data_IF_270566347276
#
_entry.id   IF_270566347276
#
_cell.length_a   1.000
_cell.length_b   1.000
_cell.length_c   1.000
_cell.angle_alpha   90.00
_cell.angle_beta   90.00
_cell.angle_gamma   90.00
#
_symmetry.space_group_name_H-M   'P 1'
#
loop_
_entity.id
_entity.type
_entity.pdbx_description
1 polymer ?
#
# COMPACT_ATOMS: atom_id res chain seq x y z
N UNK A 1 -35.36 32.24 0.22
CA UNK A 1 -35.34 32.00 1.30
C UNK A 1 -33.78 32.33 1.86
N UNK A 2 -34.22 32.90 2.92
CA UNK A 2 -32.80 33.97 3.73
C UNK A 2 -31.90 33.14 4.10
N UNK A 3 -30.63 33.41 4.01
CA UNK A 3 -29.41 32.54 4.12
C UNK A 3 -29.11 32.95 5.73
N UNK A 4 -29.40 32.49 6.68
CA UNK A 4 -28.91 32.92 8.09
C UNK A 4 -27.78 33.15 8.65
N UNK A 5 -26.75 34.37 8.48
CA UNK A 5 -25.36 34.57 8.72
C UNK A 5 -25.41 34.43 10.07
N UNK A 6 -24.36 32.78 10.25
CA UNK A 6 -23.67 32.22 11.40
C UNK A 6 -22.81 33.45 11.84
N UNK A 7 -22.99 34.27 13.20
CA UNK A 7 -22.40 35.13 13.61
C UNK A 7 -21.52 34.78 14.86
N UNK A 8 -21.88 33.62 15.37
CA UNK A 8 -21.20 32.83 16.67
C UNK A 8 -19.86 32.06 15.98
N UNK A 9 -19.02 31.90 17.63
CA UNK A 9 -17.84 30.79 17.23
C UNK A 9 -18.41 29.51 17.64
N UNK A 10 -19.57 29.47 18.60
CA UNK A 10 -19.68 28.14 19.14
C UNK A 10 -20.52 26.93 17.76
N UNK A 11 -20.49 27.74 16.58
CA UNK A 11 -21.47 26.97 16.06
C UNK A 11 -20.91 25.56 15.55
N UNK A 12 -19.21 25.11 15.35
CA UNK A 12 -18.84 23.89 15.42
C UNK A 12 -18.32 23.59 16.68
N UNK A 13 -19.23 23.03 17.56
CA UNK A 13 -18.91 22.36 18.73
C UNK A 13 -18.75 20.71 18.49
N UNK A 14 -17.75 20.42 18.11
CA UNK A 14 -17.49 18.71 17.56
C UNK A 14 -17.59 18.17 19.36
N UNK A 15 -17.55 18.51 20.40
CA UNK A 15 -17.59 18.03 21.57
C UNK A 15 -19.02 17.27 22.06
N UNK A 16 -19.69 17.27 21.24
CA UNK A 16 -21.15 16.94 21.25
C UNK A 16 -20.64 15.34 20.80
N UNK A 17 -20.83 14.41 21.77
CA UNK A 17 -20.22 12.69 21.34
C UNK A 17 -21.74 12.29 20.39
N UNK A 18 -22.36 12.76 19.54
CA UNK A 18 -23.75 12.06 18.70
C UNK A 18 -23.74 13.25 17.71
N UNK A 19 -23.12 14.74 17.31
CA UNK A 19 -23.27 14.85 16.33
C UNK A 19 -22.35 15.21 14.96
N UNK A 20 -23.61 15.49 14.11
CA UNK A 20 -22.58 14.78 13.12
C UNK A 20 -22.81 15.95 11.67
N UNK A 21 -21.43 16.79 11.44
CA UNK A 21 -21.63 17.84 10.03
C UNK A 21 -22.67 16.92 8.97
N UNK A 22 -23.37 17.61 8.44
CA UNK A 22 -23.58 16.95 7.31
C UNK A 22 -23.64 17.51 6.35
N UNK A 23 -23.09 17.24 5.28
CA UNK A 23 -22.48 18.27 3.75
C UNK A 23 -23.73 18.10 3.06
N UNK A 24 -23.44 19.09 1.80
CA UNK A 24 -24.20 18.79 0.60
C UNK A 24 -24.05 17.74 0.19
N UNK A 25 -25.39 16.99 -0.54
CA UNK A 25 -24.77 15.90 -1.15
C UNK A 25 -25.54 15.56 -2.39
N UNK A 26 -24.85 15.00 -3.67
CA UNK A 26 -25.09 15.04 -4.86
C UNK A 26 -24.08 13.87 -5.76
N UNK A 27 -25.03 13.92 -6.86
CA UNK A 27 -23.92 12.89 -7.65
C UNK A 27 -22.80 13.80 -8.64
N UNK A 28 -21.82 13.56 -9.24
CA UNK A 28 -20.53 13.91 -9.89
C UNK A 28 -21.53 15.16 -11.27
N UNK A 29 -22.70 14.89 -12.37
CA UNK A 29 -23.52 15.86 -12.86
C UNK A 29 -24.16 16.85 -11.53
N UNK A 30 -24.29 16.87 -10.67
CA UNK A 30 -25.20 17.75 -9.77
C UNK A 30 -23.53 18.85 -8.86
N UNK A 31 -22.89 18.64 -9.30
CA UNK A 31 -21.42 19.85 -9.16
C UNK A 31 -21.87 20.98 -9.50
N UNK A 32 -21.82 22.16 -8.48
CA UNK A 32 -22.06 23.68 -8.79
C UNK A 32 -21.41 23.89 -9.40
N UNK A 33 -21.62 24.72 -10.80
CA UNK A 33 -21.30 25.48 -11.42
C UNK A 33 -20.45 26.83 -11.47
N UNK A 34 -20.83 27.26 -10.60
CA UNK A 34 -20.05 27.71 -9.51
C UNK A 34 -19.28 27.88 -8.62
N UNK A 35 -19.01 26.65 -8.26
CA UNK A 35 -18.36 26.19 -7.12
C UNK A 35 -17.21 27.42 -6.66
N UNK A 36 -17.13 27.78 -5.44
CA UNK A 36 -16.06 28.26 -4.81
C UNK A 36 -14.94 27.90 -4.10
N UNK A 37 -13.59 28.60 -4.32
CA UNK A 37 -12.10 27.85 -3.29
C UNK A 37 -12.96 27.22 -1.87
N UNK A 38 -12.96 26.39 -1.41
CA UNK A 38 -12.87 25.86 0.13
C UNK A 38 -14.22 25.14 -0.21
N UNK A 39 -15.37 25.40 -0.90
CA UNK A 39 -16.82 24.77 -0.75
C UNK A 39 -16.27 22.59 -0.57
N UNK A 40 -17.51 22.15 0.13
CA UNK A 40 -17.43 20.41 0.49
C UNK A 40 -18.13 20.37 0.67
N UNK A 41 -18.43 18.93 -0.28
CA UNK A 41 -19.71 18.36 -0.21
C UNK A 41 -19.46 17.21 -0.34
N UNK A 42 -20.81 15.51 -0.59
CA UNK A 42 -20.33 14.21 -0.38
C UNK A 42 -21.06 14.21 -1.69
N UNK A 43 -20.26 13.40 -2.83
CA UNK A 43 -20.06 12.46 -3.88
C UNK A 43 -21.01 11.68 -3.47
N UNK A 44 -22.70 11.20 -3.92
CA UNK A 44 -22.76 10.17 -3.91
C UNK A 44 -23.17 8.91 -5.23
N UNK A 45 -21.78 9.23 -6.30
CA UNK A 45 -21.78 8.78 -7.04
C UNK A 45 -20.60 7.91 -6.68
N UNK A 46 -19.60 8.39 -6.34
CA UNK A 46 -18.46 7.89 -6.17
C UNK A 46 -18.15 7.60 -4.77
N UNK A 47 -18.86 7.46 -3.69
CA UNK A 47 -19.13 7.56 -2.20
C UNK A 47 -17.72 8.21 -1.23
N UNK A 48 -17.35 9.49 -1.50
CA UNK A 48 -16.86 10.43 -0.63
C UNK A 48 -16.73 11.56 -0.92
N UNK A 49 -15.93 12.26 0.01
CA UNK A 49 -16.55 13.28 0.38
C UNK A 49 -15.54 14.20 -0.70
N UNK A 50 -15.69 15.65 -1.38
CA UNK A 50 -15.08 16.24 -2.31
C UNK A 50 -14.86 17.58 -1.52
N UNK A 51 -13.64 18.23 -1.90
CA UNK A 51 -13.71 19.73 -2.02
C UNK A 51 -12.97 20.73 -3.37
N UNK A 52 -13.73 21.48 -3.66
CA UNK A 52 -13.08 22.52 -4.54
C UNK A 52 -12.25 23.43 -4.19
N UNK A 53 -10.98 23.16 -5.53
CA UNK A 53 -9.80 24.28 -5.01
C UNK A 53 -9.56 25.67 -5.04
N UNK A 54 -10.62 25.69 -6.79
CA UNK A 54 -10.80 27.17 -6.91
C UNK A 54 -10.22 27.92 -7.90
N UNK A 55 -8.73 26.92 -8.26
CA UNK A 55 -7.75 27.19 -9.07
C UNK A 55 -7.94 28.17 -10.51
N UNK A 56 -8.99 27.48 -10.85
CA UNK A 56 -9.64 28.46 -12.27
C UNK A 56 -10.91 28.33 -12.57
N UNK A 57 -11.65 28.90 -13.97
CA UNK A 57 -12.75 29.02 -13.74
C UNK A 57 -13.00 27.32 -14.25
N UNK A 58 -14.42 27.11 -13.31
CA UNK A 58 -15.22 26.14 -13.60
C UNK A 58 -14.37 24.79 -14.64
N UNK A 59 -13.71 23.86 -14.17
CA UNK A 59 -13.36 22.80 -14.52
C UNK A 59 -13.77 21.68 -14.22
N UNK A 60 -15.11 20.72 -13.84
CA UNK A 60 -15.20 19.44 -13.30
C UNK A 60 -14.10 18.67 -12.76
N UNK A 61 -12.90 18.89 -13.39
CA UNK A 61 -11.94 18.26 -12.63
C UNK A 61 -11.13 18.62 -11.63
N UNK A 62 -11.75 19.56 -11.16
CA UNK A 62 -11.18 20.54 -9.51
C UNK A 62 -11.95 20.46 -9.01
N UNK A 63 -12.69 19.31 -8.35
CA UNK A 63 -13.65 18.58 -7.05
C UNK A 63 -12.51 17.35 -6.98
N UNK A 64 -11.66 17.85 -5.88
CA UNK A 64 -10.65 16.77 -5.38
C UNK A 64 -11.47 15.84 -4.00
N UNK A 65 -11.53 14.56 -4.56
CA UNK A 65 -11.17 13.69 -3.65
C UNK A 65 -10.66 13.85 -2.25
N UNK A 66 -11.12 13.37 -1.18
CA UNK A 66 -10.53 13.87 0.12
C UNK A 66 -10.49 12.28 0.54
N UNK A 67 -9.14 11.31 0.43
CA UNK A 67 -9.23 10.39 0.74
C UNK A 67 -9.47 10.09 2.23
N UNK A 68 -9.93 9.40 2.68
CA UNK A 68 -10.00 8.65 3.74
C UNK A 68 -9.52 7.38 3.88
N UNK A 69 -8.52 7.12 5.02
CA UNK A 69 -8.25 5.33 5.62
C UNK A 69 -9.38 4.58 4.90
N UNK A 70 -10.60 4.89 4.99
CA UNK A 70 -11.64 3.51 4.17
C UNK A 70 -12.20 4.10 2.89
N UNK A 71 -11.83 5.32 2.70
CA UNK A 71 -12.43 5.50 0.65
C UNK A 71 -10.98 5.17 0.37
N UNK A 72 -9.49 5.24 0.90
CA UNK A 72 -8.05 4.93 0.21
C UNK A 72 -8.73 3.59 -0.14
N UNK A 73 -8.56 3.40 -1.86
CA UNK A 73 -8.31 2.01 -2.61
C UNK A 73 -6.90 1.52 -2.32
N UNK A 74 -7.17 0.15 -0.90
CA UNK A 74 -5.91 -0.39 -0.22
C UNK A 74 -5.02 -0.42 -1.17
N UNK A 75 -5.10 -0.32 -2.65
CA UNK A 75 -4.22 -0.88 -3.70
C UNK A 75 -3.35 0.68 -3.78
N UNK A 76 -3.79 1.18 -3.18
CA UNK A 76 -3.13 3.03 -4.04
C UNK A 76 -1.81 3.20 -2.84
N UNK A 77 -1.58 2.72 -1.89
CA UNK A 77 -0.63 3.08 -0.89
C UNK A 77 0.42 2.23 -1.12
N UNK A 78 1.69 2.80 -1.25
CA UNK A 78 2.83 2.43 -2.00
C UNK A 78 3.29 1.26 -1.13
N UNK A 79 3.43 1.28 0.04
CA UNK A 79 3.29 0.15 1.43
C UNK A 79 2.48 -1.06 0.87
N UNK A 80 1.10 -0.86 -0.23
CA UNK A 80 0.71 -2.29 -0.06
C UNK A 80 1.42 -3.50 -1.42
N UNK A 81 1.78 -2.72 -2.32
CA UNK A 81 2.19 -2.72 -3.41
C UNK A 81 4.05 -3.65 -3.30
N UNK A 82 4.56 -2.58 -2.44
CA UNK A 82 6.39 -2.79 -2.14
C UNK A 82 6.47 -2.26 -0.39
N UNK A 83 7.12 -3.32 -0.18
CA UNK A 83 7.94 -3.55 1.32
C UNK A 83 8.81 -4.56 1.07
N UNK A 84 9.68 -3.51 1.95
CA UNK A 84 11.17 -3.82 2.52
C UNK A 84 11.36 -4.46 3.73
N UNK A 85 11.44 -5.92 4.46
CA UNK A 85 12.25 -6.27 5.26
C UNK A 85 13.17 -6.96 5.75
N UNK A 86 13.62 -6.48 6.88
CA UNK A 86 14.97 -7.45 7.88
C UNK A 86 14.83 -8.24 8.23
N UNK A 87 15.22 -9.43 8.33
CA UNK A 87 15.27 -10.40 9.41
C UNK A 87 16.51 -11.24 9.58
N UNK A 88 16.47 -12.04 10.40
CA UNK A 88 17.48 -12.90 10.59
C UNK A 88 17.48 -14.08 10.61
N UNK A 89 18.16 -14.95 9.93
CA UNK A 89 17.88 -15.94 9.36
C UNK A 89 18.03 -17.23 10.79
N UNK A 90 17.25 -18.22 10.75
CA UNK A 90 17.01 -19.28 11.93
C UNK A 90 17.68 -20.64 11.46
N UNK A 91 18.02 -20.79 9.43
CA UNK A 91 18.66 -21.80 9.60
C UNK A 91 17.75 -23.22 9.90
N UNK A 92 16.56 -22.88 9.87
CA UNK A 92 15.42 -23.71 9.72
C UNK A 92 14.10 -23.15 8.49
N UNK A 93 12.74 -24.02 8.82
CA UNK A 93 11.00 -23.63 7.91
C UNK A 93 11.25 -21.96 9.16
N UNK A 94 11.15 -20.92 8.51
CA UNK A 94 10.87 -19.84 8.82
C UNK A 94 9.72 -18.75 8.36
N UNK A 95 8.88 -18.41 8.62
CA UNK A 95 7.88 -17.43 7.68
C UNK A 95 8.52 -15.88 8.12
N UNK A 96 8.20 -14.97 7.35
CA UNK A 96 8.94 -13.94 7.40
C UNK A 96 7.34 -13.20 6.37
N UNK A 97 6.49 -12.89 7.46
CA UNK A 97 5.05 -11.89 7.93
C UNK A 97 5.21 -10.45 7.84
N UNK A 98 6.21 -9.52 7.29
CA UNK A 98 6.68 -8.74 8.03
C UNK A 98 5.73 -7.79 6.58
N UNK A 99 5.76 -8.36 5.12
CA UNK A 99 5.65 -7.98 4.25
C UNK A 99 4.46 -7.11 4.01
N UNK A 100 3.42 -7.55 4.84
CA UNK A 100 1.73 -6.74 5.27
C UNK A 100 0.82 -7.22 3.94
N UNK A 101 1.77 -8.07 3.02
CA UNK A 101 0.93 -8.62 1.89
C UNK A 101 1.29 -9.91 1.04
N UNK A 102 0.80 -10.82 0.17
CA UNK A 102 1.00 -11.70 -0.60
C UNK A 102 2.28 -10.87 -1.17
N UNK A 103 3.09 -10.85 -1.78
CA UNK A 103 4.66 -11.28 -2.84
C UNK A 103 4.47 -11.84 -4.22
N UNK A 104 4.61 -11.43 -4.66
CA UNK A 104 4.37 -11.91 -6.40
C UNK A 104 6.40 -12.19 -6.71
N UNK A 105 6.79 -11.02 -6.27
CA UNK A 105 8.14 -11.16 -6.19
C UNK A 105 8.77 -10.81 -5.01
N UNK A 106 9.96 -11.62 -4.80
CA UNK A 106 10.92 -11.63 -3.28
C UNK A 106 12.10 -11.50 -3.91
N UNK A 107 12.73 -10.16 -3.85
CA UNK A 107 14.31 -10.29 -3.78
C UNK A 107 15.03 -10.70 -2.44
N UNK A 108 15.98 -11.33 -1.96
CA UNK A 108 16.72 -11.37 -0.90
C UNK A 108 18.13 -11.57 -1.16
N UNK A 109 18.80 -10.82 -0.49
CA UNK A 109 20.44 -10.60 -0.22
C UNK A 109 20.15 -10.58 1.50
N UNK A 110 21.53 -11.24 1.46
CA UNK A 110 22.53 -11.48 2.71
C UNK A 110 23.29 -10.53 3.11
N UNK A 111 22.70 -9.51 4.36
CA UNK A 111 23.22 -7.92 4.47
C UNK A 111 25.21 -8.05 4.57
N UNK A 112 25.37 -9.41 5.29
CA UNK A 112 26.89 -9.51 5.27
C UNK A 112 28.01 -10.52 5.03
N UNK A 113 28.93 -10.57 4.80
CA UNK A 113 29.82 -11.64 3.96
C UNK A 113 30.01 -11.12 2.83
N UNK A 114 30.65 -11.93 1.88
CA UNK A 114 31.05 -11.77 0.79
C UNK A 114 30.73 -13.18 0.38
N UNK A 115 30.24 -13.36 -1.19
CA UNK A 115 30.24 -14.77 -1.80
C UNK A 115 28.66 -15.09 -1.71
N UNK A 116 27.79 -14.41 -1.54
CA UNK A 116 26.71 -14.55 -1.43
C UNK A 116 25.58 -14.24 -2.51
N UNK A 117 24.96 -14.82 -3.39
CA UNK A 117 23.81 -14.36 -4.51
C UNK A 117 22.78 -13.86 -4.43
N UNK A 118 22.20 -12.36 -4.96
CA UNK A 118 21.02 -11.75 -4.77
C UNK A 118 19.98 -12.99 -5.78
N UNK A 119 18.95 -13.32 -4.59
CA UNK A 119 18.38 -14.76 -5.25
C UNK A 119 16.63 -13.82 -5.02
N UNK A 120 16.26 -14.09 -6.51
CA UNK A 120 14.90 -13.45 -7.14
C UNK A 120 14.40 -14.82 -7.27
N UNK A 121 12.71 -14.72 -6.67
CA UNK A 121 12.04 -15.64 -6.63
C UNK A 121 10.59 -14.83 -7.23
N UNK A 122 9.59 -15.50 -7.77
CA UNK A 122 8.47 -14.73 -8.20
C UNK A 122 7.53 -15.93 -8.14
N UNK A 123 6.03 -15.50 -8.14
CA UNK A 123 5.02 -16.53 -7.90
C UNK A 123 4.46 -17.06 -9.67
N UNK A 124 5.11 -16.35 -10.38
CA UNK A 124 5.07 -17.25 -12.10
C UNK A 124 5.46 -17.89 -12.36
N UNK A 125 6.75 -18.30 -11.66
CA UNK A 125 7.82 -19.53 -11.82
C UNK A 125 7.17 -20.31 -11.07
N UNK A 126 7.21 -19.69 -9.78
CA UNK A 126 6.64 -20.50 -8.63
C UNK A 126 7.86 -20.52 -7.65
N UNK A 127 7.57 -21.88 -6.37
CA UNK A 127 8.69 -21.61 -5.24
C UNK A 127 9.54 -22.48 -4.94
N UNK A 128 10.75 -22.23 -5.00
CA UNK A 128 12.25 -22.88 -5.32
C UNK A 128 12.57 -22.63 -6.56
N UNK A 129 12.12 -21.79 -7.30
CA UNK A 129 13.10 -21.56 -8.86
C UNK A 129 13.25 -20.38 -8.51
N UNK A 130 14.65 -20.20 -8.55
CA UNK A 130 15.86 -18.51 -8.22
C UNK A 130 16.35 -18.40 -9.32
N UNK A 131 16.78 -17.44 -9.54
CA UNK A 131 17.26 -16.36 -10.40
C UNK A 131 18.25 -15.76 -9.42
N UNK A 132 19.34 -15.47 -9.73
CA UNK A 132 20.52 -14.61 -10.05
C UNK A 132 20.78 -12.95 -10.23
N UNK A 133 20.42 -11.99 -9.91
CA UNK A 133 20.37 -10.79 -10.26
C UNK A 133 21.71 -10.51 -10.83
N UNK A 134 22.98 -10.62 -9.61
CA UNK A 134 24.50 -10.44 -10.03
C UNK A 134 25.14 -11.60 -10.16
N UNK A 135 24.34 -12.73 -11.08
CA UNK A 135 25.35 -13.71 -11.92
C UNK A 135 24.58 -14.27 -12.92
N UNK A 136 25.43 -14.59 -13.84
CA UNK A 136 24.71 -15.10 -14.99
C UNK A 136 24.33 -16.67 -15.48
N UNK A 137 24.21 -17.39 -14.39
CA UNK A 137 23.60 -18.64 -14.13
C UNK A 137 22.26 -18.78 -14.40
N UNK A 138 21.76 -20.03 -15.08
CA UNK A 138 20.51 -20.26 -15.27
C UNK A 138 19.42 -20.25 -14.37
N UNK A 139 18.12 -20.16 -14.38
CA UNK A 139 17.17 -20.48 -13.55
C UNK A 139 17.88 -22.26 -12.22
N UNK A 140 17.49 -22.54 -11.21
CA UNK A 140 17.95 -23.14 -10.53
C UNK A 140 16.98 -23.56 -9.51
N UNK A 141 16.67 -24.66 -9.60
CA UNK A 141 15.90 -25.11 -8.46
C UNK A 141 16.53 -25.37 -7.04
N UNK A 142 15.72 -24.54 -5.94
CA UNK A 142 15.84 -24.65 -4.68
C UNK A 142 15.28 -24.53 -3.43
N UNK A 143 14.75 -26.11 -3.50
CA UNK A 143 13.81 -26.47 -2.72
C UNK A 143 13.42 -25.90 -1.25
N UNK A 144 14.89 -25.80 -1.10
CA UNK A 144 14.97 -25.67 0.56
C UNK A 144 15.22 -23.87 1.12
N UNK A 145 15.01 -23.03 0.00
CA UNK A 145 14.92 -21.57 -0.73
C UNK A 145 13.63 -21.43 0.13
N UNK A 146 12.86 -20.33 -1.39
CA UNK A 146 11.70 -19.85 -0.83
C UNK A 146 10.67 -20.98 -1.21
N UNK A 147 9.86 -21.27 0.17
CA UNK A 147 9.08 -22.38 0.09
C UNK A 147 7.18 -21.83 -0.18
N UNK A 148 6.99 -21.27 0.31
CA UNK A 148 5.81 -20.54 -0.11
C UNK A 148 5.85 -19.29 -0.02
N UNK A 149 4.75 -18.54 -1.17
CA UNK A 149 4.56 -17.12 -1.08
C UNK A 149 2.97 -17.00 -0.16
N UNK A 150 3.14 -16.19 0.77
CA UNK A 150 2.21 -16.16 2.09
C UNK A 150 1.07 -14.93 1.99
N UNK A 151 0.20 -14.65 2.79
CA UNK A 151 -0.84 -13.98 2.53
C UNK A 151 -0.23 -12.73 3.34
N UNK A 152 1.02 -13.06 3.70
CA UNK A 152 1.17 -11.60 4.31
C UNK A 152 3.00 -11.93 4.30
N UNK A 153 2.89 -12.48 3.39
CA UNK A 153 4.82 -12.26 3.18
C UNK A 153 5.38 -13.55 2.71
N UNK A 154 6.32 -14.48 3.29
CA UNK A 154 6.67 -15.70 2.36
C UNK A 154 7.19 -16.47 3.54
N UNK A 155 7.24 -17.99 3.14
CA UNK A 155 8.24 -19.03 4.20
C UNK A 155 9.53 -19.47 3.59
N UNK A 156 10.51 -19.21 4.12
CA UNK A 156 12.03 -19.96 3.65
C UNK A 156 12.03 -21.39 4.73
N UNK A 157 13.21 -22.22 3.39
CA UNK A 157 13.29 -23.42 4.08
C UNK A 157 14.89 -23.22 4.90
N UNK A 158 15.82 -24.20 5.40
CA UNK A 158 17.09 -24.23 5.88
C UNK A 158 17.87 -23.77 4.66
N UNK A 159 17.60 -23.00 3.66
CA UNK A 159 18.98 -22.56 2.44
C UNK A 159 19.72 -21.18 3.69
N UNK A 160 21.14 -21.90 3.67
CA UNK A 160 22.03 -20.87 4.02
C UNK A 160 22.36 -19.37 2.96
N UNK A 161 22.22 -19.24 2.15
CA UNK A 161 22.01 -17.73 1.08
C UNK A 161 20.85 -17.09 1.03
N UNK A 162 19.65 -17.83 2.06
CA UNK A 162 18.27 -16.73 2.20
C UNK A 162 17.93 -17.29 3.84
N UNK A 163 18.39 -18.01 4.75
CA UNK A 163 18.18 -18.01 6.23
C UNK A 163 19.43 -19.23 6.73
N UNK A 164 20.47 -18.28 6.46
CA UNK A 164 21.67 -18.87 7.26
C UNK A 164 21.61 -18.65 8.94
N UNK A 165 21.99 -19.24 9.70
CA UNK A 165 22.48 -18.80 11.31
C UNK A 165 23.51 -18.74 11.77
N UNK A 166 24.19 -17.74 12.26
CA UNK A 166 23.97 -16.45 12.29
C UNK A 166 23.83 -15.77 11.19
N UNK A 167 23.00 -14.86 10.57
CA UNK A 167 23.05 -14.30 9.18
C UNK A 167 21.63 -13.29 9.20
N UNK A 168 22.13 -12.05 8.81
CA UNK A 168 20.67 -11.31 8.69
C UNK A 168 20.62 -10.73 7.35
N UNK A 169 19.40 -10.20 6.96
CA UNK A 169 19.05 -10.56 5.46
C UNK A 169 18.77 -9.70 4.97
N UNK A 170 18.11 -8.95 4.05
CA UNK A 170 16.60 -7.97 3.36
C UNK A 170 16.17 -8.43 2.62
N UNK A 171 14.82 -8.25 2.49
CA UNK A 171 14.35 -9.22 1.38
C UNK A 171 12.93 -7.68 0.89
N UNK A 172 13.22 -7.57 -0.67
CA UNK A 172 12.27 -6.35 -1.43
C UNK A 172 10.91 -7.85 -1.32
N UNK A 173 10.11 -6.94 -1.46
CA UNK A 173 9.09 -7.63 -1.82
C UNK A 173 8.10 -6.51 -2.66
N UNK A 174 7.75 -7.28 -3.69
CA UNK A 174 6.19 -6.95 -4.86
C UNK A 174 5.11 -7.51 -4.52
N UNK A 175 4.20 -6.65 -4.63
CA UNK A 175 3.05 -7.44 -5.36
C UNK A 175 2.69 -7.10 -6.48
N UNK A 176 1.81 -8.18 -7.34
CA UNK A 176 1.49 -7.87 -8.87
C UNK A 176 0.26 -7.38 -8.48
N UNK A 177 0.46 -6.50 -9.84
CA UNK A 177 -1.22 -5.74 -10.29
C UNK A 177 -2.45 -6.59 -10.07
#
# INVERSE_FOLDING_TARGET
MAITKITTPELFDFSATNTALKLPTGTSLQRPTNAIAGEWRYNTDEKYVEFYDGTTPYDAAKWFQIDTEATANPDDFPGQNFQTVIYSGNGSTQAITDAGFKPDLVWIKKREGSGYYHQLYDSVRGVAEVIFSNDSLQQYSRPTGLTSFDSNGFTLGANTNSNETPGTFVAWNWKGG
#
